data_IF_865016424061
#
_entry.id   IF_865016424061
#
_cell.length_a   1.000
_cell.length_b   1.000
_cell.length_c   1.000
_cell.angle_alpha   90.00
_cell.angle_beta   90.00
_cell.angle_gamma   90.00
#
_symmetry.space_group_name_H-M   'P 1'
#
loop_
_entity.id
_entity.type
_entity.pdbx_description
1 polymer ?
#
# COMPACT_ATOMS: atom_id res chain seq x y z
N UNK A 1 9.77 53.59 -14.78
CA UNK A 1 9.60 52.47 -13.54
C UNK A 1 9.42 51.00 -14.07
N UNK A 2 11.03 50.98 -13.80
CA UNK A 2 11.53 49.06 -14.20
C UNK A 2 10.82 48.04 -13.37
N UNK A 3 9.92 47.45 -14.13
CA UNK A 3 9.14 46.26 -13.43
C UNK A 3 10.00 45.23 -13.07
N UNK A 4 10.34 45.04 -11.36
CA UNK A 4 11.11 44.38 -10.86
C UNK A 4 10.21 43.61 -10.30
N UNK A 5 8.97 42.90 -10.49
CA UNK A 5 8.12 42.18 -10.63
C UNK A 5 8.15 40.79 -11.72
N UNK A 6 8.93 39.83 -11.70
CA UNK A 6 9.28 38.66 -12.37
C UNK A 6 10.53 38.01 -12.67
N UNK A 7 11.38 38.10 -11.91
CA UNK A 7 12.53 37.12 -11.50
C UNK A 7 11.58 35.53 -11.28
N UNK A 8 11.32 35.13 -12.42
CA UNK A 8 11.16 33.44 -12.38
C UNK A 8 11.90 33.09 -10.92
N UNK A 9 11.97 32.73 -9.56
CA UNK A 9 12.32 32.19 -8.91
C UNK A 9 12.90 30.60 -9.99
N UNK A 10 14.02 30.66 -9.91
CA UNK A 10 14.63 29.30 -10.22
C UNK A 10 14.20 28.10 -9.43
N UNK A 11 13.03 27.26 -10.05
CA UNK A 11 12.17 26.17 -9.16
C UNK A 11 13.48 25.52 -9.16
N UNK A 12 14.05 25.16 -8.27
CA UNK A 12 14.86 24.66 -6.99
C UNK A 12 14.11 22.70 -7.21
N UNK A 13 14.59 21.80 -8.02
CA UNK A 13 14.11 20.77 -7.87
C UNK A 13 13.34 20.42 -6.45
N UNK A 14 12.13 19.58 -6.49
CA UNK A 14 11.60 19.40 -5.42
C UNK A 14 12.36 19.00 -4.64
N UNK A 15 12.34 19.64 -3.20
CA UNK A 15 13.50 18.30 -2.39
C UNK A 15 13.39 16.33 -2.11
N UNK A 16 14.45 16.27 -2.55
CA UNK A 16 14.42 14.85 -2.56
C UNK A 16 13.96 14.16 -1.02
N UNK A 17 13.63 12.87 -1.23
CA UNK A 17 13.53 11.98 0.20
C UNK A 17 14.64 12.02 0.80
N UNK A 18 15.55 11.69 0.24
CA UNK A 18 17.23 12.52 1.09
C UNK A 18 17.33 13.42 1.67
N UNK A 19 16.67 14.20 1.09
CA UNK A 19 17.06 16.03 1.91
C UNK A 19 15.97 16.01 2.83
N UNK A 20 14.96 15.69 2.85
CA UNK A 20 13.72 15.93 3.80
C UNK A 20 14.22 14.94 5.03
N UNK A 21 14.40 13.99 4.60
CA UNK A 21 15.24 12.86 5.75
C UNK A 21 16.42 13.47 6.79
N UNK A 22 17.22 14.45 5.85
CA UNK A 22 18.06 15.28 6.40
C UNK A 22 17.74 16.33 7.10
N UNK A 23 16.89 17.05 6.79
CA UNK A 23 16.69 17.71 7.09
C UNK A 23 15.83 17.45 8.97
N UNK A 24 14.85 16.63 8.74
CA UNK A 24 14.36 15.74 10.20
C UNK A 24 15.45 15.15 10.95
N UNK A 25 16.33 15.00 10.90
CA UNK A 25 17.69 14.28 11.19
C UNK A 25 17.91 15.44 12.20
N UNK A 26 18.41 16.31 11.53
CA UNK A 26 19.38 17.78 12.00
C UNK A 26 18.21 18.22 13.07
N UNK A 27 16.72 18.63 12.75
CA UNK A 27 15.53 19.15 13.84
C UNK A 27 15.54 17.77 15.24
N UNK A 28 15.55 16.66 14.68
CA UNK A 28 15.42 15.49 15.69
C UNK A 28 17.10 15.71 16.89
N UNK A 29 18.28 15.63 16.15
CA UNK A 29 19.27 16.11 16.96
C UNK A 29 19.03 17.24 17.76
N UNK A 30 18.59 18.60 17.41
CA UNK A 30 18.34 19.98 17.83
C UNK A 30 17.13 19.38 19.43
N UNK A 31 16.52 18.78 19.32
CA UNK A 31 15.31 18.59 19.73
C UNK A 31 16.19 17.67 21.12
N UNK A 32 16.83 16.55 20.88
CA UNK A 32 17.71 15.37 21.75
C UNK A 32 18.63 16.51 22.53
N UNK A 33 19.16 17.42 21.95
CA UNK A 33 20.23 18.13 22.77
C UNK A 33 19.50 18.86 23.74
N UNK A 34 18.56 19.37 23.39
CA UNK A 34 17.34 20.22 24.44
C UNK A 34 16.76 19.24 25.74
N UNK A 35 16.27 17.82 25.10
CA UNK A 35 15.78 17.15 26.23
C UNK A 35 17.12 16.40 27.35
N UNK A 36 18.53 16.43 26.51
CA UNK A 36 19.39 15.78 27.37
C UNK A 36 19.67 17.23 28.46
N UNK A 37 19.81 18.38 28.05
CA UNK A 37 19.56 19.85 29.05
C UNK A 37 18.66 19.51 29.85
N UNK A 38 17.77 19.33 29.94
CA UNK A 38 16.19 19.23 30.80
C UNK A 38 16.30 18.45 31.26
N UNK A 39 17.16 17.06 31.22
CA UNK A 39 17.39 15.82 31.69
C UNK A 39 18.29 15.98 33.18
N UNK A 40 19.72 16.66 32.59
CA UNK A 40 20.60 17.20 33.60
C UNK A 40 19.91 18.12 35.10
N UNK A 41 19.33 19.28 33.61
CA UNK A 41 18.55 19.87 35.00
C UNK A 41 16.85 18.93 36.03
N UNK A 42 16.81 18.20 35.32
CA UNK A 42 15.84 17.41 36.78
C UNK A 42 16.19 16.62 37.34
N UNK A 43 17.66 16.26 37.04
CA UNK A 43 18.44 15.42 37.83
C UNK A 43 19.30 15.51 39.30
N UNK A 44 19.55 17.34 38.98
CA UNK A 44 19.97 18.26 40.11
C UNK A 44 18.74 18.70 40.55
N UNK A 45 17.85 18.84 40.21
CA UNK A 45 15.93 19.37 40.86
C UNK A 45 15.99 17.95 42.13
N UNK A 46 16.09 16.49 41.65
CA UNK A 46 15.91 15.77 42.07
C UNK A 46 16.78 15.45 43.34
N UNK A 47 17.89 15.55 43.10
CA UNK A 47 18.81 15.87 44.18
C UNK A 47 18.44 16.83 45.51
N UNK A 48 18.40 17.59 44.78
CA UNK A 48 18.20 19.15 45.93
C UNK A 48 16.72 18.55 46.52
N UNK A 49 15.71 18.09 46.14
CA UNK A 49 14.58 17.88 46.89
C UNK A 49 14.85 16.39 47.98
N UNK A 50 15.78 15.77 47.70
CA UNK A 50 16.11 14.39 48.38
C UNK A 50 17.18 15.45 49.57
N UNK A 51 17.59 16.35 49.58
CA UNK A 51 18.40 17.10 50.80
C UNK A 51 17.85 18.14 51.32
N UNK A 52 16.56 18.79 50.97
CA UNK A 52 15.74 19.36 51.38
C UNK A 52 14.60 18.82 52.46
N UNK A 53 14.59 19.79 53.35
CA UNK A 53 13.37 18.89 54.37
C UNK A 53 12.38 19.09 53.98
N UNK A 54 11.19 18.27 53.98
CA UNK A 54 9.75 18.37 53.91
C UNK A 54 9.32 19.94 54.68
N UNK A 55 8.42 21.02 53.51
CA UNK A 55 7.93 21.75 53.90
C UNK A 55 8.64 22.69 52.50
N UNK A 56 7.54 24.20 52.84
CA UNK A 56 7.17 25.00 51.63
C UNK A 56 8.86 25.18 51.28
N UNK A 57 9.75 25.42 51.81
CA UNK A 57 10.82 25.00 50.95
C UNK A 57 11.26 24.31 50.12
N UNK A 58 11.08 22.60 50.19
CA UNK A 58 10.75 21.80 49.35
C UNK A 58 9.54 21.61 47.97
N UNK A 59 8.81 22.46 48.66
CA UNK A 59 7.20 22.42 47.27
C UNK A 59 7.84 23.22 46.55
N UNK A 60 8.51 24.47 46.75
CA UNK A 60 9.02 25.18 45.77
C UNK A 60 10.12 24.94 44.98
N UNK A 61 11.02 23.91 45.19
CA UNK A 61 11.54 23.59 44.42
C UNK A 61 11.24 22.36 43.50
N UNK A 62 10.25 21.85 43.86
CA UNK A 62 9.24 20.52 43.05
C UNK A 62 8.52 21.22 42.27
N UNK A 63 8.28 22.51 42.23
CA UNK A 63 7.45 23.65 41.90
C UNK A 63 8.11 24.10 40.34
N UNK A 64 9.60 24.19 40.77
CA UNK A 64 10.52 24.91 39.81
C UNK A 64 10.67 23.03 38.77
N UNK A 65 10.50 21.91 39.31
CA UNK A 65 10.64 20.64 38.32
C UNK A 65 9.90 20.19 37.86
N UNK A 66 8.77 20.64 38.25
CA UNK A 66 7.33 20.13 37.47
C UNK A 66 7.17 21.58 36.23
N UNK A 67 7.95 22.34 36.11
CA UNK A 67 8.17 23.03 34.94
C UNK A 67 9.10 22.79 34.04
N UNK A 68 10.08 22.57 34.27
CA UNK A 68 10.41 21.42 33.21
C UNK A 68 10.57 20.15 33.13
N UNK A 69 9.56 19.60 33.71
CA UNK A 69 9.38 18.01 33.44
C UNK A 69 8.02 18.24 32.26
N UNK A 70 7.46 19.31 32.62
CA UNK A 70 6.64 19.68 31.64
C UNK A 70 7.24 20.26 29.98
N UNK A 71 8.18 20.63 30.26
CA UNK A 71 9.06 21.41 29.24
C UNK A 71 9.22 20.18 28.62
N UNK A 72 9.99 19.45 29.44
CA UNK A 72 10.78 17.83 28.51
C UNK A 72 9.78 17.05 27.72
N UNK A 73 8.58 16.86 28.62
CA UNK A 73 7.37 16.10 27.96
C UNK A 73 7.30 16.57 26.22
N UNK A 74 7.33 17.99 26.24
CA UNK A 74 6.58 18.99 25.05
C UNK A 74 7.89 18.53 23.69
N UNK A 75 8.82 18.70 24.23
CA UNK A 75 10.04 18.28 23.09
C UNK A 75 10.28 16.59 22.88
N UNK A 76 9.75 15.47 24.08
CA UNK A 76 9.80 14.45 24.01
C UNK A 76 8.71 13.77 22.89
N UNK A 77 7.33 14.61 23.02
CA UNK A 77 6.59 14.60 21.66
C UNK A 77 6.76 14.99 20.82
N UNK A 78 7.25 16.05 20.72
CA UNK A 78 8.33 16.82 19.59
C UNK A 78 9.38 15.82 18.42
N UNK A 79 9.74 15.40 19.48
CA UNK A 79 10.86 13.93 19.45
C UNK A 79 9.53 12.73 18.78
N UNK A 80 9.13 12.20 19.10
CA UNK A 80 7.85 11.52 18.67
C UNK A 80 7.41 11.74 17.17
N UNK A 81 6.72 12.55 16.97
CA UNK A 81 6.21 13.23 16.08
C UNK A 81 7.32 13.42 14.59
N UNK A 82 8.15 13.63 15.15
CA UNK A 82 9.45 13.34 14.25
C UNK A 82 10.04 11.86 13.86
N UNK A 83 9.93 11.14 14.75
CA UNK A 83 10.12 10.09 14.42
C UNK A 83 8.85 8.88 13.53
N UNK A 84 7.95 9.60 13.93
CA UNK A 84 6.98 8.85 12.63
C UNK A 84 7.00 9.57 11.10
N UNK A 85 7.64 10.86 11.34
CA UNK A 85 7.63 11.66 9.26
C UNK A 85 9.11 11.11 9.22
N UNK A 86 10.21 10.58 9.97
CA UNK A 86 11.17 9.72 9.35
C UNK A 86 11.00 8.06 9.12
N UNK A 87 9.69 7.76 9.68
CA UNK A 87 9.53 6.17 9.14
C UNK A 87 8.45 6.42 8.00
N UNK A 88 7.93 7.09 8.25
CA UNK A 88 6.86 7.36 6.58
C UNK A 88 8.07 8.25 5.45
N UNK A 89 9.06 8.49 5.54
CA UNK A 89 9.65 8.48 4.21
C UNK A 89 10.59 7.61 4.29
N UNK A 90 11.25 6.64 5.18
CA UNK A 90 11.85 5.46 5.01
C UNK A 90 10.93 4.44 4.10
N UNK A 91 9.69 4.40 4.54
CA UNK A 91 8.64 3.36 4.19
C UNK A 91 8.39 3.90 1.80
N UNK A 92 8.39 5.08 2.55
CA UNK A 92 8.51 5.83 0.70
C UNK A 92 9.76 5.52 0.28
N UNK A 93 11.34 5.44 0.72
CA UNK A 93 12.59 5.30 0.29
C UNK A 93 12.17 4.24 -0.06
N UNK A 94 12.37 3.25 0.55
CA UNK A 94 11.94 1.82 0.28
C UNK A 94 10.86 1.31 -1.35
N UNK A 95 10.31 1.90 -0.76
CA UNK A 95 9.15 1.83 -2.26
C UNK A 95 9.68 2.44 -3.23
N UNK A 96 10.32 3.53 -3.41
CA UNK A 96 10.91 4.21 -4.29
C UNK A 96 11.96 3.49 -5.00
N UNK A 97 12.85 2.55 -4.31
CA UNK A 97 13.52 1.57 -4.90
C UNK A 97 13.33 0.42 -5.54
N UNK A 98 12.28 -0.14 -4.95
CA UNK A 98 11.66 -1.33 -5.37
C UNK A 98 11.11 -0.97 -6.86
N UNK A 99 10.74 0.42 -6.89
CA UNK A 99 10.05 1.28 -8.17
C UNK A 99 11.33 1.32 -9.36
N UNK A 100 12.10 1.92 -9.36
CA UNK A 100 13.81 1.92 -9.56
C UNK A 100 14.01 0.29 -10.06
N UNK A 101 14.10 -0.61 -9.34
CA UNK A 101 14.77 -1.59 -9.52
C UNK A 101 13.70 -2.17 -10.29
N UNK A 102 12.45 -2.00 -10.50
CA UNK A 102 11.45 -2.90 -11.31
C UNK A 102 11.39 -2.10 -13.08
N UNK A 103 11.64 -0.94 -12.82
CA UNK A 103 11.68 0.03 -13.98
C UNK A 103 13.36 -0.36 -14.82
N UNK A 104 14.42 -0.42 -14.25
CA UNK A 104 15.44 -1.43 -14.47
C UNK A 104 15.30 -2.46 -15.07
N UNK A 105 14.36 -3.40 -14.51
CA UNK A 105 13.81 -4.91 -15.13
C UNK A 105 13.37 -4.77 -16.27
N UNK A 106 12.47 -3.51 -16.70
CA UNK A 106 11.49 -3.46 -17.61
C UNK A 106 12.13 -2.91 -18.66
N UNK A 107 13.51 -2.52 -18.38
CA UNK A 107 14.28 -1.40 -19.29
C UNK A 107 15.23 -2.69 -19.77
N UNK A 108 15.65 -4.00 -19.15
CA UNK A 108 16.38 -4.75 -19.45
C UNK A 108 15.65 -5.57 -20.37
N UNK A 109 14.76 -6.15 -19.72
CA UNK A 109 13.27 -7.31 -20.36
C UNK A 109 12.99 -6.17 -22.10
N UNK A 110 12.90 -4.86 -21.76
CA UNK A 110 12.57 -4.51 -23.34
C UNK A 110 13.40 -4.38 -24.19
N UNK A 111 14.69 -4.50 -23.39
CA UNK A 111 16.11 -4.84 -24.91
C UNK A 111 16.10 -6.17 -25.21
N UNK A 112 16.25 -7.24 -23.82
CA UNK A 112 15.94 -8.19 -24.28
C UNK A 112 14.59 -8.81 -25.50
N UNK A 113 14.00 -8.58 -25.62
CA UNK A 113 13.22 -8.45 -26.53
C UNK A 113 13.25 -7.86 -27.78
N UNK A 114 13.55 -6.78 -27.93
CA UNK A 114 14.35 -6.11 -28.97
C UNK A 114 15.14 -7.22 -29.66
N UNK A 115 16.17 -7.69 -28.81
CA UNK A 115 17.60 -8.44 -29.22
C UNK A 115 16.65 -10.05 -29.60
N UNK A 116 15.24 -10.50 -28.93
CA UNK A 116 14.95 -11.95 -29.37
C UNK A 116 14.29 -11.58 -30.87
N UNK A 117 13.83 -10.40 -31.20
CA UNK A 117 12.92 -10.23 -32.46
C UNK A 117 13.93 -9.70 -33.35
N UNK A 118 15.18 -9.34 -33.14
CA UNK A 118 16.25 -9.44 -34.10
C UNK A 118 16.49 -11.13 -34.28
N UNK A 119 17.05 -11.77 -33.33
CA UNK A 119 17.16 -13.04 -33.05
C UNK A 119 15.91 -14.35 -33.94
N UNK A 120 14.82 -13.97 -33.74
CA UNK A 120 13.81 -14.83 -34.47
C UNK A 120 13.64 -14.18 -36.22
N UNK A 121 14.32 -12.99 -36.52
CA UNK A 121 14.35 -12.69 -37.95
C UNK A 121 15.71 -13.82 -38.80
N UNK A 122 16.63 -14.07 -38.49
CA UNK A 122 18.05 -14.95 -38.15
C UNK A 122 17.35 -16.56 -38.21
N UNK A 123 16.61 -16.84 -37.25
CA UNK A 123 16.07 -18.13 -37.27
C UNK A 123 15.31 -18.12 -38.96
N UNK A 124 16.08 -18.59 -39.58
CA UNK A 124 15.08 -18.99 -41.18
C UNK A 124 13.87 -18.96 -41.39
N UNK A 125 13.10 -17.98 -41.79
CA UNK A 125 11.56 -17.57 -42.28
C UNK A 125 10.85 -18.88 -42.67
N UNK A 126 11.77 -19.90 -43.55
CA UNK A 126 10.69 -21.00 -43.86
C UNK A 126 10.41 -22.23 -41.84
N UNK A 127 11.13 -21.93 -41.28
CA UNK A 127 10.56 -22.71 -39.85
C UNK A 127 9.50 -21.78 -38.96
N UNK A 128 9.86 -20.64 -39.77
CA UNK A 128 8.54 -19.77 -38.79
C UNK A 128 7.26 -19.65 -39.31
N UNK A 129 7.31 -19.60 -40.98
CA UNK A 129 6.14 -19.43 -41.37
C UNK A 129 5.37 -21.33 -41.01
N UNK A 130 5.83 -21.87 -40.90
CA UNK A 130 5.49 -23.86 -40.20
C UNK A 130 4.68 -23.70 -39.36
N UNK A 131 5.87 -23.27 -38.12
CA UNK A 131 6.09 -22.82 -36.36
C UNK A 131 4.28 -21.95 -36.47
N UNK A 132 4.39 -20.72 -36.72
CA UNK A 132 3.46 -19.84 -36.79
C UNK A 132 1.82 -20.86 -37.58
N UNK A 133 1.84 -21.16 -38.67
CA UNK A 133 0.48 -21.77 -39.11
C UNK A 133 0.66 -22.66 -38.27
N UNK A 134 1.32 -23.73 -37.61
CA UNK A 134 1.14 -24.63 -36.65
C UNK A 134 0.18 -23.73 -35.11
N UNK A 135 0.81 -23.05 -35.03
CA UNK A 135 0.57 -21.61 -33.64
C UNK A 135 -1.17 -21.48 -33.51
N UNK A 136 -1.23 -20.73 -34.99
CA UNK A 136 -2.77 -20.34 -35.27
C UNK A 136 -3.51 -21.43 -35.08
N UNK A 137 -3.11 -22.61 -35.52
CA UNK A 137 -4.28 -23.63 -36.15
C UNK A 137 -4.35 -24.30 -35.06
N UNK A 138 -3.46 -24.61 -33.98
CA UNK A 138 -3.77 -25.34 -32.77
C UNK A 138 -4.91 -24.54 -31.29
N UNK A 139 -4.57 -23.10 -30.95
CA UNK A 139 -4.98 -21.78 -30.93
C UNK A 139 -6.22 -22.04 -31.48
N UNK A 140 -6.81 -21.97 -32.78
CA UNK A 140 -7.99 -22.23 -33.24
C UNK A 140 -8.67 -24.19 -32.74
N UNK A 141 -7.92 -25.08 -32.90
CA UNK A 141 -8.63 -25.97 -32.07
C UNK A 141 -8.87 -26.07 -31.10
N UNK A 142 -7.79 -25.52 -30.22
CA UNK A 142 -8.61 -25.00 -28.80
C UNK A 142 -9.62 -24.56 -28.45
N UNK A 143 -9.52 -23.08 -28.96
CA UNK A 143 -11.21 -22.49 -29.12
C UNK A 143 -12.29 -22.97 -29.35
N UNK A 144 -11.95 -23.86 -30.06
CA UNK A 144 -12.91 -24.52 -30.89
C UNK A 144 -13.56 -25.89 -29.95
N UNK A 145 -12.79 -26.27 -29.31
CA UNK A 145 -12.81 -27.74 -28.11
C UNK A 145 -13.57 -26.54 -26.81
N UNK A 146 -12.84 -25.41 -26.63
CA UNK A 146 -13.61 -24.76 -25.19
C UNK A 146 -14.66 -24.15 -26.10
N UNK A 147 -15.05 -23.71 -27.23
CA UNK A 147 -16.38 -23.19 -27.47
C UNK A 147 -17.54 -24.49 -27.32
N UNK A 148 -16.85 -25.91 -27.67
CA UNK A 148 -17.86 -27.30 -27.42
C UNK A 148 -18.12 -27.16 -26.26
N UNK A 149 -17.15 -27.45 -25.39
CA UNK A 149 -17.55 -27.52 -24.00
C UNK A 149 -18.00 -26.97 -23.58
N UNK A 150 -18.42 -25.47 -23.53
CA UNK A 150 -19.30 -24.55 -23.22
C UNK A 150 -20.59 -24.58 -23.74
N UNK A 151 -20.67 -25.14 -25.49
CA UNK A 151 -21.98 -25.18 -25.90
C UNK A 151 -22.64 -26.59 -24.95
N UNK A 152 -21.83 -27.33 -24.85
CA UNK A 152 -22.15 -28.73 -24.48
C UNK A 152 -22.69 -28.06 -22.98
N UNK A 153 -21.84 -28.12 -21.82
CA UNK A 153 -22.57 -27.31 -20.67
C UNK A 153 -23.64 -26.52 -20.69
N UNK A 154 -23.83 -25.32 -21.25
CA UNK A 154 -24.86 -24.59 -21.62
C UNK A 154 -26.10 -25.81 -21.68
N UNK A 155 -25.82 -26.16 -22.89
CA UNK A 155 -26.73 -27.13 -23.21
C UNK A 155 -27.63 -28.17 -21.99
N UNK A 156 -26.58 -28.71 -21.51
CA UNK A 156 -27.08 -29.08 -20.18
C UNK A 156 -28.05 -28.49 -18.54
N UNK A 157 -27.20 -27.53 -19.20
CA UNK A 157 -27.84 -26.30 -17.72
C UNK A 157 -28.92 -26.28 -18.24
N UNK A 158 -29.42 -26.06 -18.99
CA UNK A 158 -30.78 -25.70 -20.22
C UNK A 158 -31.37 -26.87 -20.00
N UNK A 159 -31.09 -28.03 -19.99
CA UNK A 159 -32.14 -29.46 -20.02
C UNK A 159 -32.71 -29.37 -18.88
N UNK A 160 -31.28 -29.25 -18.05
CA UNK A 160 -31.51 -29.44 -15.75
C UNK A 160 -32.71 -28.67 -15.94
N UNK A 161 -32.90 -27.29 -15.97
CA UNK A 161 -33.52 -26.43 -15.45
C UNK A 161 -34.95 -26.67 -16.16
N UNK A 162 -35.37 -26.81 -17.56
CA UNK A 162 -36.29 -27.05 -17.65
C UNK A 162 -37.17 -28.54 -17.69
N UNK A 163 -35.94 -29.41 -17.06
CA UNK A 163 -36.54 -30.63 -16.18
C UNK A 163 -37.02 -30.61 -14.90
N UNK A 164 -36.30 -29.74 -13.93
CA UNK A 164 -36.89 -29.31 -12.74
C UNK A 164 -37.89 -28.52 -12.85
N UNK A 165 -38.17 -27.61 -13.43
CA UNK A 165 -39.31 -26.83 -13.90
C UNK A 165 -40.74 -28.05 -14.19
N UNK A 166 -40.57 -28.76 -15.14
CA UNK A 166 -41.48 -29.62 -15.28
C UNK A 166 -41.85 -30.10 -13.78
N UNK A 167 -40.70 -30.64 -13.00
CA UNK A 167 -41.05 -31.52 -12.18
C UNK A 167 -41.68 -30.75 -10.62
N UNK A 168 -41.33 -29.68 -10.98
CA UNK A 168 -42.06 -28.76 -9.94
C UNK A 168 -44.02 -28.41 -10.51
N UNK A 169 -43.66 -28.22 -11.63
CA UNK A 169 -45.45 -27.88 -11.82
C UNK A 169 -45.84 -29.44 -12.08
N UNK A 170 -45.18 -30.18 -12.15
CA UNK A 170 -46.13 -31.45 -11.61
C UNK A 170 -46.15 -32.00 -10.16
N UNK A 171 -45.48 -31.36 -9.56
CA UNK A 171 -45.61 -31.57 -7.84
C UNK A 171 -46.99 -30.54 -7.23
N UNK A 172 -46.88 -29.02 -7.84
CA UNK A 172 -48.03 -28.14 -7.55
C UNK A 172 -49.04 -29.00 -8.01
N UNK A 173 -49.15 -29.47 -9.20
CA UNK A 173 -50.58 -29.79 -9.16
C UNK A 173 -51.05 -31.37 -8.59
N UNK A 174 -50.09 -31.63 -7.96
CA UNK A 174 -50.56 -33.06 -7.36
C UNK A 174 -50.81 -32.20 -5.96
N UNK A 175 -50.73 -31.67 -5.23
CA UNK A 175 -50.79 -31.00 -4.20
C UNK A 175 -52.04 -29.89 -3.89
N UNK A 176 -52.62 -29.33 -5.60
CA UNK A 176 -53.79 -29.01 -5.06
C UNK A 176 -54.58 -30.25 -5.18
N UNK A 177 -54.72 -30.85 -5.87
CA UNK A 177 -55.41 -31.93 -5.57
C UNK A 177 -55.70 -32.91 -4.37
N UNK A 178 -54.85 -32.82 -3.05
CA UNK A 178 -55.07 -33.13 -2.56
C UNK A 178 -55.60 -32.45 -0.95
N UNK A 179 -55.79 -30.93 -1.17
CA UNK A 179 -56.11 -30.33 -0.14
C UNK A 179 -57.83 -30.19 -0.58
N UNK A 180 -58.31 -30.47 -1.37
CA UNK A 180 -59.67 -30.39 -1.69
C UNK A 180 -60.88 -30.75 0.09
N UNK A 181 -60.67 -30.60 0.96
CA UNK A 181 -62.06 -31.10 2.36
C UNK A 181 -61.28 -31.24 3.18
N UNK A 182 -61.76 -31.02 4.50
CA UNK A 182 -63.34 -31.11 5.04
C UNK A 182 -63.07 -29.78 5.93
N UNK A 183 -64.32 -29.64 5.97
CA UNK A 183 -65.23 -29.49 7.00
C UNK A 183 -65.30 -29.13 8.02
N UNK A 184 -65.51 -27.73 8.37
CA UNK A 184 -65.49 -27.15 9.65
C UNK A 184 -66.85 -26.68 10.06
N UNK A 185 -67.12 -27.97 11.13
CA UNK A 185 -68.24 -28.03 11.68
C UNK A 185 -69.82 -26.65 11.58
#
# INVERSE_FOLDING_TARGET
MKRVFGAKKNKEPPPTIQEATDRINKRGETVDEKIKKLDAELARYKEQIKKTRPGPAQEAVKARAMRVLKQKRMYEGQRDMMYNQTFNLDQVAFATEGLKDAQQTMSALKSANKELKGMMKTVNISDIDSLMLWKLTWEQRLNLMQFHLIFNQIGNLIWIQNSTYLQLQQAMLQQCSTESIPRMS
#
